data_IF_890089495826
#
_entry.id   IF_890089495826
#
_cell.length_a   1.000
_cell.length_b   1.000
_cell.length_c   1.000
_cell.angle_alpha   90.00
_cell.angle_beta   90.00
_cell.angle_gamma   90.00
#
_symmetry.space_group_name_H-M   'P 1'
#
loop_
_entity.id
_entity.type
_entity.pdbx_description
1 polymer ?
#
# COMPACT_ATOMS: atom_id res chain seq x y z
N UNK A 1 21.07 -12.90 2.80
CA UNK A 1 19.75 -13.51 3.12
C UNK A 1 18.22 -12.84 2.83
N UNK A 2 17.49 -12.71 2.32
CA UNK A 2 16.31 -12.17 2.75
C UNK A 2 15.97 -11.82 4.06
N UNK A 3 15.62 -10.22 4.03
CA UNK A 3 15.24 -9.70 5.63
C UNK A 3 13.40 -9.62 5.74
N UNK A 4 12.78 -10.15 4.54
CA UNK A 4 11.05 -10.75 5.17
C UNK A 4 11.52 -12.23 4.88
N UNK A 5 10.68 -12.52 5.56
CA UNK A 5 9.94 -14.32 5.44
C UNK A 5 9.43 -14.21 4.22
N UNK A 6 8.64 -15.44 3.89
CA UNK A 6 8.43 -15.94 2.43
C UNK A 6 6.80 -15.66 2.80
N UNK A 7 6.55 -15.61 3.89
CA UNK A 7 4.62 -15.33 4.22
C UNK A 7 4.60 -13.78 4.41
N UNK A 8 5.20 -13.58 4.93
CA UNK A 8 5.24 -11.73 5.48
C UNK A 8 5.48 -11.29 4.01
N UNK A 9 6.19 -11.65 2.88
CA UNK A 9 6.33 -10.79 1.74
C UNK A 9 4.93 -11.47 0.84
N UNK A 10 4.41 -12.61 0.89
CA UNK A 10 2.96 -12.83 0.05
C UNK A 10 1.81 -12.21 0.56
N UNK A 11 1.68 -11.87 1.85
CA UNK A 11 0.94 -11.56 2.65
C UNK A 11 0.68 -9.80 2.44
N UNK A 12 1.95 -9.28 2.81
CA UNK A 12 1.87 -7.63 2.03
C UNK A 12 1.94 -7.58 0.48
N UNK A 13 1.90 -8.42 -0.80
CA UNK A 13 1.49 -8.56 -1.61
C UNK A 13 0.52 -8.56 -2.57
N UNK A 14 -0.72 -9.17 -1.40
CA UNK A 14 -1.80 -9.84 -1.44
C UNK A 14 -2.29 -8.26 -0.69
N UNK A 15 -2.17 -7.75 0.78
CA UNK A 15 -2.77 -7.19 1.33
C UNK A 15 -2.54 -5.29 0.29
N UNK A 16 -1.55 -5.16 -0.38
CA UNK A 16 -1.26 -3.88 -0.80
C UNK A 16 -1.87 -3.71 -2.13
N UNK A 17 -1.87 -5.13 -2.70
CA UNK A 17 -2.30 -5.69 -4.03
C UNK A 17 -1.68 -4.31 -5.37
N UNK A 18 -0.36 -3.83 -4.67
CA UNK A 18 0.16 -3.31 -5.94
C UNK A 18 1.76 -3.85 -6.03
N UNK A 19 2.28 -4.18 -7.09
CA UNK A 19 4.04 -4.26 -6.82
C UNK A 19 4.49 -3.38 -8.03
N UNK A 20 4.88 -2.61 -7.62
CA UNK A 20 5.30 -1.72 -8.62
C UNK A 20 6.45 -2.21 -9.54
N UNK A 21 6.97 -2.57 -10.32
CA UNK A 21 8.05 -3.29 -11.29
C UNK A 21 8.98 -1.78 -12.50
N UNK A 22 10.39 -1.57 -12.28
CA UNK A 22 10.63 -1.03 -13.47
C UNK A 22 12.28 -1.92 -13.82
N UNK A 23 13.01 -0.96 -14.09
CA UNK A 23 14.53 -1.06 -14.51
C UNK A 23 14.91 0.32 -14.46
N UNK A 24 16.19 0.43 -14.05
CA UNK A 24 16.87 1.44 -14.50
C UNK A 24 18.59 1.31 -14.25
N UNK A 25 19.72 1.56 -14.78
CA UNK A 25 21.00 1.23 -15.07
C UNK A 25 21.63 2.48 -14.01
N UNK A 26 20.86 3.28 -13.59
CA UNK A 26 21.34 4.09 -12.45
C UNK A 26 21.14 4.04 -10.99
N UNK A 27 21.67 3.70 -10.27
CA UNK A 27 21.76 3.13 -8.98
C UNK A 27 20.61 4.42 -8.01
N UNK A 28 21.60 5.66 -8.54
CA UNK A 28 20.57 6.69 -7.88
C UNK A 28 19.01 7.27 -8.24
N UNK A 29 19.03 7.08 -9.60
CA UNK A 29 17.79 6.47 -9.58
C UNK A 29 16.49 5.59 -9.36
N UNK A 30 17.31 4.44 -9.54
CA UNK A 30 16.74 3.26 -8.34
C UNK A 30 16.25 3.56 -7.14
N UNK A 31 16.91 4.18 -6.37
CA UNK A 31 16.40 4.44 -4.76
C UNK A 31 15.51 5.64 -5.30
N UNK A 32 15.59 6.69 -5.68
CA UNK A 32 14.20 7.78 -6.00
C UNK A 32 13.12 7.24 -6.21
N UNK A 33 12.87 6.20 -7.26
CA UNK A 33 11.87 5.20 -7.73
C UNK A 33 11.31 4.52 -6.47
N UNK A 34 12.22 3.69 -5.56
CA UNK A 34 11.35 3.59 -4.59
C UNK A 34 11.30 3.68 -3.69
N UNK A 35 12.17 4.94 -3.30
CA UNK A 35 11.77 6.33 -2.06
C UNK A 35 10.47 6.39 -2.52
N UNK A 36 9.71 6.85 -3.71
CA UNK A 36 9.00 7.68 -3.59
C UNK A 36 7.85 6.60 -4.12
N UNK A 37 7.84 5.04 -3.93
CA UNK A 37 6.85 3.81 -4.11
C UNK A 37 6.59 3.42 -2.26
N UNK A 38 7.76 3.83 -1.61
CA UNK A 38 7.53 3.12 -0.56
C UNK A 38 6.48 4.75 0.33
N UNK A 39 7.44 5.49 0.05
CA UNK A 39 6.35 6.98 0.39
C UNK A 39 4.92 7.17 0.22
N UNK A 40 4.67 6.40 -0.92
CA UNK A 40 3.44 6.29 -1.24
C UNK A 40 2.59 5.12 0.04
N UNK A 41 3.64 4.08 0.03
CA UNK A 41 2.64 2.99 0.77
C UNK A 41 3.05 1.89 0.41
N UNK A 42 3.11 2.00 -1.67
CA UNK A 42 3.94 0.44 -1.84
C UNK A 42 4.70 0.16 -1.29
N UNK A 43 4.99 -0.63 -0.22
CA UNK A 43 5.84 -1.55 0.46
C UNK A 43 6.52 -2.58 0.00
N UNK A 44 6.10 -3.15 -1.34
CA UNK A 44 6.72 -4.11 -2.28
C UNK A 44 7.11 -4.00 -3.59
N UNK A 45 8.36 -3.99 -4.16
CA UNK A 45 9.19 -3.26 -5.49
C UNK A 45 9.32 -4.82 -6.26
N UNK A 46 9.25 -4.30 -7.22
CA UNK A 46 10.05 -5.68 -8.44
C UNK A 46 11.27 -4.65 -9.06
N UNK A 47 12.13 -5.04 -8.80
CA UNK A 47 13.38 -4.29 -9.61
C UNK A 47 13.80 -5.75 -10.78
N UNK A 48 13.74 -5.21 -12.20
CA UNK A 48 14.04 -6.43 -13.27
C UNK A 48 15.47 -5.94 -13.64
N UNK A 49 15.88 -8.02 -13.84
CA UNK A 49 17.13 -8.01 -14.24
C UNK A 49 17.11 -8.01 -15.83
N UNK A 50 17.20 -6.93 -16.52
CA UNK A 50 16.94 -6.64 -17.86
C UNK A 50 18.42 -5.71 -18.45
N UNK A 51 18.81 -5.20 -17.61
CA UNK A 51 19.88 -4.71 -18.14
C UNK A 51 21.70 -5.39 -17.95
N UNK A 52 22.70 -4.91 -18.66
CA UNK A 52 23.69 -5.14 -17.95
C UNK A 52 24.46 -5.28 -16.33
N UNK A 53 24.96 -5.86 -16.08
CA UNK A 53 25.78 -5.52 -14.69
C UNK A 53 24.64 -5.35 -13.86
N UNK A 54 23.04 -5.55 -14.38
CA UNK A 54 21.98 -5.06 -13.24
C UNK A 54 21.99 -5.47 -12.03
N UNK A 55 22.30 -7.01 -11.59
CA UNK A 55 22.73 -7.24 -10.37
C UNK A 55 23.55 -6.21 -8.97
N UNK A 56 24.72 -5.36 -9.81
CA UNK A 56 25.54 -4.66 -9.42
C UNK A 56 24.27 -3.26 -8.75
N UNK A 57 23.67 -3.28 -9.54
CA UNK A 57 22.28 -1.75 -9.50
C UNK A 57 21.52 -2.77 -8.11
N UNK A 58 21.52 -3.52 -8.17
CA UNK A 58 20.33 -4.22 -7.55
C UNK A 58 20.75 -4.23 -5.53
N UNK A 59 21.96 -4.81 -5.84
CA UNK A 59 22.86 -4.92 -4.34
C UNK A 59 22.86 -4.02 -3.71
N UNK A 60 23.64 -2.70 -4.58
CA UNK A 60 23.39 -1.46 -3.70
C UNK A 60 22.02 -0.77 -3.08
N UNK A 61 21.18 -1.16 -4.24
CA UNK A 61 19.71 -0.72 -4.10
C UNK A 61 19.21 -1.29 -3.04
N UNK A 62 19.61 -3.19 -2.59
CA UNK A 62 19.13 -3.62 -1.32
C UNK A 62 19.98 -3.38 -0.08
N UNK A 63 21.01 -3.05 0.00
CA UNK A 63 21.49 -2.11 1.05
C UNK A 63 20.91 -0.69 1.49
N UNK A 64 21.20 0.36 0.06
CA UNK A 64 20.02 1.24 0.61
C UNK A 64 18.58 1.10 1.26
N UNK A 65 17.89 -0.13 0.83
CA UNK A 65 16.79 -0.43 1.48
C UNK A 65 16.78 -0.82 3.34
N UNK A 66 17.83 -1.21 2.95
CA UNK A 66 18.13 -1.66 4.06
C UNK A 66 18.64 -0.79 5.45
N UNK A 67 19.30 0.16 5.11
CA UNK A 67 19.56 1.16 5.91
C UNK A 67 18.38 2.14 6.07
N UNK A 68 17.87 2.63 4.94
CA UNK A 68 17.11 3.40 4.84
C UNK A 68 15.77 3.72 4.81
N UNK A 69 15.41 2.51 4.07
CA UNK A 69 14.34 1.96 3.83
C UNK A 69 13.67 0.35 4.30
N UNK A 70 13.85 0.41 6.16
CA UNK A 70 14.03 -1.19 6.29
C UNK A 70 12.40 -1.68 5.98
N UNK A 71 11.41 -0.94 5.95
CA UNK A 71 10.40 -1.56 5.34
C UNK A 71 10.00 -2.14 4.29
N UNK A 72 10.67 -1.74 2.96
CA UNK A 72 10.58 -2.16 2.09
C UNK A 72 11.01 -3.42 1.67
N UNK A 73 10.22 -4.23 0.52
CA UNK A 73 10.52 -5.81 1.02
C UNK A 73 10.73 -5.48 -1.22
N UNK A 74 12.01 -5.75 -1.29
CA UNK A 74 12.67 -5.45 -2.70
C UNK A 74 13.04 -6.61 -2.82
N UNK A 75 11.95 -7.15 -4.40
CA UNK A 75 12.36 -7.90 -4.86
C UNK A 75 12.82 -7.76 -6.45
N UNK A 76 13.12 -9.56 -7.21
CA UNK A 76 13.59 -9.25 -8.50
C UNK A 76 12.80 -9.65 -9.45
N UNK A 77 12.63 -9.52 -10.83
CA UNK A 77 12.07 -9.53 -12.00
C UNK A 77 12.68 -10.09 -12.97
N UNK A 78 12.00 -11.07 -13.94
CA UNK A 78 13.16 -11.33 -15.43
C UNK A 78 14.07 -12.33 -14.71
N UNK A 79 13.72 -12.69 -14.11
CA UNK A 79 14.53 -14.45 -14.06
C UNK A 79 13.96 -15.44 -14.66
N UNK A 80 14.58 -16.20 -14.99
CA UNK A 80 14.68 -17.12 -16.17
C UNK A 80 15.53 -18.28 -15.67
N UNK A 81 16.43 -18.92 -14.93
CA UNK A 81 17.50 -19.65 -14.58
C UNK A 81 17.76 -19.53 -13.21
N UNK A 82 18.09 -20.32 -12.97
CA UNK A 82 18.10 -20.49 -10.87
C UNK A 82 19.36 -20.41 -10.82
N UNK A 83 20.67 -19.79 -11.39
CA UNK A 83 22.08 -18.91 -11.81
C UNK A 83 21.71 -17.51 -10.78
N UNK A 84 21.00 -17.04 -11.96
CA UNK A 84 20.51 -15.95 -11.64
C UNK A 84 19.80 -15.44 -10.24
N UNK A 85 18.18 -16.56 -9.99
CA UNK A 85 17.93 -16.55 -8.74
C UNK A 85 19.11 -16.46 -7.76
N UNK A 86 20.05 -17.37 -7.56
CA UNK A 86 20.69 -17.81 -6.53
C UNK A 86 21.87 -16.26 -6.30
N UNK A 87 21.52 -15.57 -7.80
CA UNK A 87 22.47 -14.60 -7.10
C UNK A 87 21.80 -12.86 -6.53
N UNK A 88 20.70 -13.78 -6.97
CA UNK A 88 20.28 -12.17 -6.65
C UNK A 88 19.43 -12.90 -5.17
N UNK A 89 19.02 -13.45 -4.83
CA UNK A 89 18.97 -14.02 -3.48
C UNK A 89 20.08 -13.78 -2.39
N UNK A 90 21.32 -14.00 -2.87
CA UNK A 90 22.41 -13.87 -2.37
C UNK A 90 22.40 -12.65 -1.94
N UNK A 91 21.76 -11.35 -3.23
CA UNK A 91 21.97 -10.13 -2.87
C UNK A 91 20.96 -9.23 -2.24
N UNK A 92 19.87 -10.03 -1.53
CA UNK A 92 19.39 -9.20 -0.56
C UNK A 92 17.73 -10.04 -1.68
N UNK A 93 17.75 -10.25 -2.26
CA UNK A 93 15.54 -10.15 -2.70
C UNK A 93 14.90 -10.96 -1.69
N UNK A 94 14.23 -10.13 -1.41
CA UNK A 94 13.05 -10.82 -0.64
C UNK A 94 12.00 -12.08 -1.43
N UNK A 95 11.85 -11.38 -2.67
CA UNK A 95 11.07 -12.51 -3.87
C UNK A 95 11.76 -12.61 -5.33
N UNK A 96 11.38 -13.48 -5.90
CA UNK A 96 11.57 -13.58 -7.10
C UNK A 96 10.44 -13.59 -8.15
N UNK A 97 10.56 -13.52 -9.36
CA UNK A 97 9.58 -13.09 -10.35
C UNK A 97 9.84 -13.28 -11.26
N UNK A 98 9.36 -14.29 -12.53
CA UNK A 98 9.76 -14.82 -14.04
C UNK A 98 8.71 -14.52 -14.99
N UNK A 99 9.37 -14.18 -16.07
CA UNK A 99 8.30 -14.17 -17.39
C UNK A 99 7.69 -15.70 -17.68
N UNK A 100 8.35 -16.58 -17.11
CA UNK A 100 7.98 -17.71 -17.16
C UNK A 100 7.94 -18.67 -15.80
N UNK A 101 7.50 -19.87 -16.14
CA UNK A 101 7.95 -21.29 -15.18
C UNK A 101 9.05 -22.09 -15.52
N UNK A 102 10.11 -21.51 -14.06
CA UNK A 102 10.77 -22.50 -14.29
C UNK A 102 10.97 -23.54 -12.99
N UNK A 103 11.23 -25.00 -13.17
CA UNK A 103 11.11 -25.79 -11.90
C UNK A 103 12.70 -25.59 -11.22
N UNK A 104 13.38 -25.28 -11.65
CA UNK A 104 15.21 -25.18 -11.04
C UNK A 104 14.94 -23.89 -9.98
N UNK A 105 14.38 -22.63 -10.49
CA UNK A 105 13.75 -21.58 -9.91
C UNK A 105 13.75 -21.57 -8.69
N UNK A 106 11.79 -22.16 -8.90
CA UNK A 106 11.13 -22.92 -7.66
C UNK A 106 11.86 -23.75 -6.46
N UNK A 107 12.44 -24.73 -6.98
CA UNK A 107 13.17 -25.07 -6.32
C UNK A 107 14.40 -24.66 -5.32
N UNK A 108 15.19 -23.39 -5.65
CA UNK A 108 16.15 -22.87 -5.01
C UNK A 108 15.73 -21.84 -4.37
N UNK A 109 14.37 -21.26 -4.41
CA UNK A 109 13.67 -20.14 -4.10
C UNK A 109 13.03 -21.14 -3.00
N UNK A 110 12.10 -22.25 -2.77
CA UNK A 110 11.61 -22.95 -1.74
C UNK A 110 13.20 -23.56 -0.56
N UNK A 111 13.92 -23.84 -1.13
CA UNK A 111 14.89 -23.98 -0.25
C UNK A 111 15.60 -22.72 0.54
N UNK A 112 15.26 -22.00 0.06
CA UNK A 112 15.76 -20.71 0.81
C UNK A 112 14.54 -19.49 1.32
N UNK A 113 13.20 -20.32 0.93
CA UNK A 113 12.02 -19.76 1.72
C UNK A 113 11.64 -18.18 1.20
N UNK A 114 12.23 -17.80 -0.03
CA UNK A 114 11.83 -17.00 -0.86
C UNK A 114 10.96 -17.22 -1.91
N UNK A 115 10.06 -16.73 -1.71
CA UNK A 115 8.52 -16.41 -2.50
C UNK A 115 8.63 -16.57 -3.96
N UNK A 116 8.50 -17.56 -5.05
CA UNK A 116 8.77 -17.63 -6.31
C UNK A 116 7.11 -16.96 -6.77
N UNK A 117 7.06 -16.09 -7.84
CA UNK A 117 6.42 -15.69 -8.58
C UNK A 117 6.60 -16.10 -10.66
N UNK A 118 6.25 -17.21 -10.73
CA UNK A 118 6.34 -17.72 -12.27
C UNK A 118 5.88 -16.60 -13.11
N UNK A 119 5.94 -16.54 -14.30
CA UNK A 119 4.98 -16.20 -15.14
C UNK A 119 4.30 -17.88 -16.08
N UNK A 120 3.01 -17.40 -16.15
CA UNK A 120 2.10 -18.39 -17.05
C UNK A 120 1.13 -17.96 -17.48
N UNK A 121 0.61 -18.55 -19.16
CA UNK A 121 -0.31 -18.26 -19.79
C UNK A 121 -1.68 -19.33 -19.88
N UNK A 122 -1.55 -20.12 -19.41
CA UNK A 122 -2.65 -21.08 -18.83
C UNK A 122 -3.09 -22.24 -17.57
N UNK A 123 -4.43 -22.30 -17.73
CA UNK A 123 -4.55 -23.50 -16.26
C UNK A 123 -3.50 -24.11 -16.01
N UNK A 124 -3.15 -25.19 -16.96
CA UNK A 124 -2.44 -26.04 -16.78
C UNK A 124 -0.91 -25.69 -16.39
N UNK A 125 -0.10 -24.28 -16.71
CA UNK A 125 1.25 -23.60 -16.28
C UNK A 125 0.97 -23.08 -15.04
N UNK A 126 -0.50 -22.69 -14.63
CA UNK A 126 -0.46 -22.13 -13.56
C UNK A 126 -0.87 -23.19 -12.12
N UNK A 127 -1.46 -24.68 -12.42
CA UNK A 127 -1.53 -25.90 -11.57
C UNK A 127 -0.48 -26.07 -11.46
N UNK A 128 0.99 -26.26 -12.63
CA UNK A 128 1.84 -26.49 -12.34
C UNK A 128 2.76 -25.64 -11.70
N UNK A 129 2.42 -24.59 -11.34
CA UNK A 129 3.26 -23.62 -10.75
C UNK A 129 3.09 -23.61 -8.97
N UNK A 130 1.83 -24.32 -9.29
CA UNK A 130 1.30 -23.94 -7.57
C UNK A 130 1.28 -25.72 -6.64
N UNK A 131 1.68 -26.85 -8.01
CA UNK A 131 2.12 -27.73 -7.43
C UNK A 131 3.94 -28.01 -6.64
N UNK A 132 4.75 -26.75 -7.74
CA UNK A 132 5.79 -26.24 -7.66
C UNK A 132 5.93 -25.88 -5.91
N UNK A 133 4.85 -25.12 -5.22
CA UNK A 133 4.86 -24.26 -4.53
C UNK A 133 4.58 -23.13 -4.78
N UNK A 134 4.32 -22.13 -5.61
CA UNK A 134 4.06 -20.93 -5.96
C UNK A 134 3.05 -20.59 -5.74
N UNK A 135 2.84 -19.82 -4.26
CA UNK A 135 1.45 -18.82 -3.51
C UNK A 135 0.76 -18.25 -4.75
N UNK A 136 1.76 -17.41 -5.24
CA UNK A 136 0.81 -15.88 -6.18
C UNK A 136 1.28 -16.58 -7.42
N UNK A 137 1.21 -16.92 -8.75
CA UNK A 137 1.29 -16.81 -9.94
C UNK A 137 1.23 -15.60 -10.88
N UNK A 138 2.01 -15.33 -11.82
CA UNK A 138 1.98 -14.21 -12.60
C UNK A 138 1.54 -14.78 -14.13
N UNK A 139 0.29 -13.56 -13.91
CA UNK A 139 -0.09 -14.22 -15.31
C UNK A 139 0.45 -13.37 -16.24
N UNK A 140 1.25 -13.48 -17.48
CA UNK A 140 1.87 -13.19 -18.27
C UNK A 140 1.91 -13.18 -19.47
N UNK A 141 2.09 -13.00 -20.69
CA UNK A 141 1.62 -11.30 -20.68
C UNK A 141 0.26 -11.16 -20.14
N UNK A 142 -0.34 -10.30 -19.24
CA UNK A 142 -1.83 -10.42 -18.84
C UNK A 142 -2.64 -10.34 -19.73
N UNK A 143 -2.79 -9.14 -20.63
CA UNK A 143 -3.63 -8.99 -21.61
C UNK A 143 -4.02 -9.73 -22.85
N UNK A 144 -2.63 -10.41 -23.30
CA UNK A 144 -2.61 -10.88 -24.44
C UNK A 144 -3.01 -12.40 -24.02
N UNK A 145 -2.73 -12.92 -22.89
CA UNK A 145 -3.22 -14.53 -22.22
C UNK A 145 -4.81 -14.12 -21.96
N UNK A 146 -5.51 -13.66 -22.17
CA UNK A 146 -7.20 -12.93 -22.20
C UNK A 146 -7.63 -12.24 -20.89
N UNK A 147 -6.40 -11.61 -20.40
CA UNK A 147 -7.01 -10.01 -19.29
C UNK A 147 -7.89 -10.75 -18.40
N UNK A 148 -8.73 -9.50 -17.93
CA UNK A 148 -9.34 -9.94 -16.74
C UNK A 148 -10.62 -10.87 -16.72
N UNK A 149 -10.66 -11.36 -18.01
CA UNK A 149 -11.73 -12.94 -18.12
C UNK A 149 -11.39 -13.89 -17.98
N UNK A 150 -9.99 -13.93 -18.50
CA UNK A 150 -9.26 -15.16 -18.04
C UNK A 150 -9.08 -15.70 -16.65
N UNK A 151 -8.97 -14.88 -15.68
CA UNK A 151 -8.51 -15.01 -14.08
C UNK A 151 -9.81 -14.91 -13.81
N UNK A 152 -11.00 -14.59 -13.99
CA UNK A 152 -12.63 -14.71 -13.54
C UNK A 152 -13.03 -16.11 -14.11
N UNK A 153 -12.77 -16.71 -15.10
CA UNK A 153 -12.51 -17.90 -15.55
C UNK A 153 -12.08 -18.79 -14.88
N UNK A 154 -10.81 -18.77 -14.65
CA UNK A 154 -9.80 -19.72 -14.08
C UNK A 154 -9.77 -19.85 -12.77
N UNK A 155 -10.33 -18.62 -11.88
CA UNK A 155 -11.13 -18.77 -10.24
C UNK A 155 -12.30 -19.46 -10.25
N UNK A 156 -13.42 -19.74 -11.31
CA UNK A 156 -14.31 -20.20 -10.60
C UNK A 156 -14.10 -21.89 -10.36
N UNK A 157 -13.12 -22.55 -11.47
CA UNK A 157 -12.95 -24.04 -10.73
C UNK A 157 -11.83 -24.02 -9.70
N UNK A 158 -11.04 -23.11 -9.66
CA UNK A 158 -10.11 -23.02 -8.65
C UNK A 158 -9.55 -21.67 -8.01
N UNK A 159 -10.96 -21.56 -6.94
CA UNK A 159 -10.96 -20.18 -6.20
C UNK A 159 -9.87 -20.36 -5.04
N UNK A 160 -8.92 -20.97 -4.98
CA UNK A 160 -7.70 -20.78 -3.73
C UNK A 160 -6.90 -20.21 -4.67
N UNK A 161 -6.62 -20.23 -6.09
CA UNK A 161 -5.49 -19.77 -6.64
C UNK A 161 -5.53 -18.30 -6.46
N UNK A 162 -3.91 -17.80 -6.55
CA UNK A 162 -4.38 -15.83 -6.40
C UNK A 162 -2.80 -15.73 -7.75
N UNK A 163 -3.33 -14.77 -8.14
CA UNK A 163 -3.16 -14.45 -9.69
C UNK A 163 -2.26 -12.70 -9.45
N UNK A 164 -1.04 -12.95 -10.06
CA UNK A 164 -0.90 -11.33 -10.11
C UNK A 164 -0.44 -10.82 -11.66
N UNK A 165 -1.51 -10.32 -12.37
CA UNK A 165 -1.06 -9.77 -13.99
C UNK A 165 0.19 -9.10 -13.99
N UNK A 166 0.90 -8.97 -15.45
CA UNK A 166 1.46 -8.09 -15.55
C UNK A 166 1.41 -8.16 -16.89
N UNK A 167 1.97 -6.80 -17.37
CA UNK A 167 1.88 -6.51 -19.20
C UNK A 167 0.16 -6.52 -19.24
N UNK A 168 -0.10 -4.94 -20.22
CA UNK A 168 -1.38 -4.92 -19.92
C UNK A 168 -2.42 -4.29 -18.45
N UNK A 169 -1.66 -4.38 -17.50
CA UNK A 169 -2.14 -3.09 -16.57
C UNK A 169 -2.31 -2.17 -16.47
N UNK A 170 -3.48 -1.24 -16.84
CA UNK A 170 -2.96 0.24 -17.04
C UNK A 170 -2.96 0.89 -15.85
N UNK A 171 -2.89 2.44 -15.30
CA UNK A 171 -2.92 2.91 -14.18
C UNK A 171 -4.08 3.57 -13.91
N UNK A 172 -4.80 3.44 -14.38
CA UNK A 172 -6.21 3.80 -14.26
C UNK A 172 -7.30 3.03 -13.38
N UNK A 173 -8.07 4.27 -12.81
CA UNK A 173 -9.15 3.63 -12.24
C UNK A 173 -9.80 2.11 -12.69
N UNK A 174 -10.51 2.72 -13.98
CA UNK A 174 -11.00 0.99 -14.59
C UNK A 174 -10.61 -0.04 -14.82
N UNK A 175 -9.25 0.15 -15.22
CA UNK A 175 -7.93 -1.23 -15.67
C UNK A 175 -7.95 -1.87 -14.29
N UNK A 176 -7.61 -1.18 -13.01
CA UNK A 176 -7.40 -1.54 -11.56
C UNK A 176 -8.65 -2.02 -11.55
N UNK A 177 -9.86 -1.43 -11.60
CA UNK A 177 -11.47 -2.05 -10.84
C UNK A 177 -11.52 -3.59 -11.69
N UNK A 178 -11.07 -3.66 -13.05
CA UNK A 178 -11.52 -4.65 -13.58
C UNK A 178 -10.45 -6.01 -13.56
N UNK A 179 -9.38 -6.02 -12.66
CA UNK A 179 -8.23 -6.91 -12.88
C UNK A 179 -8.56 -7.08 -11.22
N UNK A 180 -8.99 -6.26 -10.37
CA UNK A 180 -9.25 -6.40 -9.00
C UNK A 180 -10.95 -6.84 -8.67
N UNK A 181 -11.70 -6.67 -9.28
CA UNK A 181 -12.50 -7.75 -9.14
C UNK A 181 -12.66 -8.44 -10.21
N UNK A 182 -12.13 -9.39 -10.98
CA UNK A 182 -11.93 -10.53 -11.32
C UNK A 182 -11.33 -10.93 -10.06
N UNK A 183 -10.61 -10.75 -9.09
CA UNK A 183 -9.80 -11.91 -8.09
C UNK A 183 -8.58 -11.80 -8.47
N UNK A 184 -7.78 -10.94 -8.63
CA UNK A 184 -6.47 -10.89 -8.80
C UNK A 184 -6.46 -10.56 -7.09
N UNK A 185 -4.73 -11.27 -6.78
CA UNK A 185 -4.42 -11.04 -5.56
C UNK A 185 -3.99 -9.74 -5.22
N UNK A 186 -2.96 -9.25 -6.29
CA UNK A 186 -1.91 -7.98 -6.66
C UNK A 186 -1.83 -7.48 -8.02
N UNK A 187 -1.56 -6.52 -8.39
CA UNK A 187 -0.88 -6.17 -9.72
C UNK A 187 0.24 -5.42 -9.81
N UNK A 188 0.98 -6.19 -10.83
CA UNK A 188 2.42 -6.11 -11.58
C UNK A 188 2.09 -4.73 -12.06
N UNK A 189 2.59 -3.84 -12.17
CA UNK A 189 2.83 -2.31 -12.89
C UNK A 189 4.03 -2.27 -13.16
N UNK A 190 4.42 -1.94 -14.39
CA UNK A 190 5.68 -1.75 -15.13
C UNK A 190 5.62 0.03 -15.53
N UNK A 191 5.52 0.48 -16.99
CA UNK A 191 6.02 1.32 -17.54
C UNK A 191 4.72 1.95 -17.71
N UNK A 192 3.65 1.49 -17.65
CA UNK A 192 2.41 2.35 -17.01
C UNK A 192 2.40 3.17 -16.06
N UNK A 193 2.58 2.64 -15.04
CA UNK A 193 2.99 3.36 -13.82
C UNK A 193 4.18 4.03 -13.62
N UNK A 194 5.30 3.77 -13.65
CA UNK A 194 6.98 4.12 -13.66
C UNK A 194 7.07 4.50 -14.96
N UNK A 195 6.39 5.54 -15.67
CA UNK A 195 6.95 6.03 -16.74
C UNK A 195 7.94 6.63 -17.14
N UNK A 196 8.67 6.58 -18.81
CA UNK A 196 9.58 7.08 -18.97
C UNK A 196 10.20 8.62 -18.85
N UNK A 197 8.77 9.61 -18.91
CA UNK A 197 8.61 10.84 -18.66
C UNK A 197 9.07 11.55 -17.07
N UNK A 198 8.31 10.83 -16.20
CA UNK A 198 8.62 10.60 -14.87
C UNK A 198 10.09 11.11 -14.43
N UNK A 199 10.56 9.42 -15.03
CA UNK A 199 11.83 9.08 -14.68
C UNK A 199 12.84 10.16 -15.59
N UNK A 200 12.49 10.55 -16.74
CA UNK A 200 13.53 11.87 -17.75
C UNK A 200 13.62 12.78 -16.95
N UNK A 201 12.45 13.34 -16.64
CA UNK A 201 12.17 14.71 -15.45
C UNK A 201 12.46 14.62 -14.23
N UNK A 202 12.71 13.56 -13.67
CA UNK A 202 12.71 13.17 -12.08
C UNK A 202 11.92 14.05 -11.73
N UNK A 203 10.54 13.72 -11.50
CA UNK A 203 9.19 14.30 -10.99
C UNK A 203 9.29 13.21 -10.37
N UNK A 204 9.57 12.77 -9.33
CA UNK A 204 9.55 11.56 -8.08
C UNK A 204 8.14 11.89 -7.59
N UNK A 205 7.90 13.08 -7.27
CA UNK A 205 6.69 13.42 -6.54
C UNK A 205 5.71 13.17 -7.46
N UNK A 206 5.34 13.54 -9.11
CA UNK A 206 4.14 13.15 -9.38
C UNK A 206 4.20 11.34 -9.44
N UNK A 207 5.38 10.37 -9.05
CA UNK A 207 5.31 9.20 -9.39
C UNK A 207 4.94 8.85 -7.92
N UNK A 208 5.22 9.73 -6.86
CA UNK A 208 4.35 9.12 -5.26
C UNK A 208 2.71 9.01 -5.50
N UNK A 209 2.18 10.65 -5.83
CA UNK A 209 1.12 11.20 -5.92
C UNK A 209 0.06 9.71 -7.15
N UNK A 210 0.63 9.27 -7.90
CA UNK A 210 0.41 8.32 -8.68
C UNK A 210 0.11 6.73 -8.13
N UNK A 211 1.31 6.18 -7.13
CA UNK A 211 1.17 5.22 -6.67
C UNK A 211 0.07 5.54 -5.75
N UNK A 212 0.24 6.66 -5.18
CA UNK A 212 -1.20 7.05 -4.15
C UNK A 212 -2.46 6.23 -4.38
N UNK A 213 -2.55 7.83 -5.64
CA UNK A 213 -4.10 6.98 -6.52
C UNK A 213 -4.09 5.60 -6.46
N UNK A 214 -3.44 4.61 -6.77
CA UNK A 214 -3.14 3.50 -7.59
C UNK A 214 -3.99 2.49 -6.64
N UNK A 215 -3.14 2.43 -5.51
CA UNK A 215 -3.30 1.66 -4.05
C UNK A 215 -4.31 2.51 -4.04
N UNK A 216 -5.21 3.53 -4.05
CA UNK A 216 -6.86 3.94 -3.39
C UNK A 216 -7.40 3.30 -4.30
N UNK A 217 -7.51 3.21 -5.80
CA UNK A 217 -8.16 2.70 -6.63
C UNK A 217 -8.32 1.10 -6.53
N UNK A 218 -7.41 0.24 -5.92
CA UNK A 218 -7.73 -1.22 -5.38
C UNK A 218 -7.92 -1.05 -3.92
N UNK A 219 -8.05 -0.38 -3.55
CA UNK A 219 -8.74 0.07 -1.95
C UNK A 219 -10.42 0.22 -2.12
N UNK A 220 -10.39 1.10 -3.42
CA UNK A 220 -11.90 1.48 -3.70
C UNK A 220 -12.54 0.06 -4.56
N UNK A 221 -11.72 -0.39 -5.51
CA UNK A 221 -12.05 -2.00 -5.99
C UNK A 221 -12.54 -3.27 -4.93
N UNK A 222 -11.88 -3.24 -3.83
CA UNK A 222 -11.88 -4.10 -2.63
C UNK A 222 -13.44 -3.56 -2.12
N UNK A 223 -13.94 -3.00 -2.18
CA UNK A 223 -15.02 -2.23 -1.24
C UNK A 223 -14.52 -1.73 0.08
N UNK A 224 -13.51 -1.05 0.12
CA UNK A 224 -12.82 -0.36 1.32
C UNK A 224 -14.04 1.44 1.07
N UNK A 225 -14.63 1.74 1.80
CA UNK A 225 -15.67 2.62 2.47
C UNK A 225 -14.25 3.82 2.09
N UNK A 226 -14.81 5.26 1.48
CA UNK A 226 -14.23 6.40 1.44
C UNK A 226 -13.96 7.07 2.70
N UNK A 227 -15.34 7.09 3.33
CA UNK A 227 -15.62 7.18 5.08
C UNK A 227 -15.65 6.17 5.59
N UNK A 228 -15.03 6.14 6.42
CA UNK A 228 -14.68 4.78 7.55
C UNK A 228 -15.15 4.91 8.83
N UNK A 229 -15.74 6.27 9.09
CA UNK A 229 -16.45 6.23 10.40
C UNK A 229 -15.77 6.98 11.32
N UNK A 230 -16.29 6.25 12.51
CA UNK A 230 -15.63 7.34 13.70
C UNK A 230 -13.84 7.50 13.71
N UNK A 231 -13.43 8.73 13.86
CA UNK A 231 -11.70 8.38 13.92
C UNK A 231 -11.61 9.18 15.58
N UNK A 232 -12.34 9.70 16.18
CA UNK A 232 -12.26 10.46 17.64
C UNK A 232 -13.84 11.21 17.59
N UNK A 233 -13.56 11.98 19.31
CA UNK A 233 -14.76 12.56 19.18
C UNK A 233 -14.05 13.68 20.26
N UNK A 234 -14.12 14.85 19.91
CA UNK A 234 -13.11 15.90 20.53
C UNK A 234 -14.15 16.33 22.13
N UNK A 235 -13.77 16.38 22.99
CA UNK A 235 -13.93 17.09 24.35
C UNK A 235 -13.44 18.41 24.37
N UNK A 236 -14.16 19.14 24.98
CA UNK A 236 -13.63 20.59 25.64
C UNK A 236 -13.92 20.90 27.11
N UNK A 237 -13.05 20.81 27.89
CA UNK A 237 -13.57 20.92 29.48
C UNK A 237 -13.76 22.25 29.54
N UNK A 238 -14.80 22.19 30.78
CA UNK A 238 -15.41 24.21 30.59
C UNK A 238 -14.54 24.59 31.10
N UNK A 239 -13.13 24.29 32.58
CA UNK A 239 -12.17 24.59 33.21
C UNK A 239 -10.97 24.97 32.33
N UNK A 240 -10.15 25.93 32.10
CA UNK A 240 -9.02 25.91 31.55
C UNK A 240 -7.90 24.91 32.06
N UNK A 241 -7.24 24.33 31.13
CA UNK A 241 -6.22 23.70 31.71
C UNK A 241 -6.89 22.31 32.18
N UNK A 242 -7.97 21.73 32.33
CA UNK A 242 -8.49 21.02 33.15
C UNK A 242 -8.42 19.09 32.03
N UNK A 243 -8.37 19.76 31.07
CA UNK A 243 -7.85 18.40 30.09
C UNK A 243 -6.87 17.25 30.42
N UNK A 244 -5.85 17.51 31.21
CA UNK A 244 -5.29 16.13 31.86
C UNK A 244 -6.01 15.72 32.78
N UNK A 245 -6.76 16.74 33.62
CA UNK A 245 -7.42 15.83 35.19
C UNK A 245 -8.82 15.01 34.30
N UNK A 246 -9.39 15.71 33.12
CA UNK A 246 -10.84 14.70 32.59
C UNK A 246 -10.09 13.58 31.87
N UNK A 247 -8.84 13.47 31.25
CA UNK A 247 -8.27 12.23 30.48
C UNK A 247 -7.72 11.03 31.82
N UNK A 248 -6.72 12.14 32.76
CA UNK A 248 -6.68 11.38 33.80
C UNK A 248 -8.00 10.42 34.65
N UNK A 249 -9.16 11.01 34.64
CA UNK A 249 -10.40 10.82 35.25
C UNK A 249 -11.02 9.37 34.09
N UNK A 250 -11.18 9.42 32.93
CA UNK A 250 -11.43 7.95 32.19
C UNK A 250 -10.22 7.26 32.22
N UNK A 251 -9.23 7.29 32.66
CA UNK A 251 -8.28 6.19 32.34
C UNK A 251 -8.09 5.36 33.64
N UNK A 252 -8.80 6.14 34.81
CA UNK A 252 -8.71 5.78 36.00
C UNK A 252 -10.55 5.11 36.27
N UNK A 253 -11.36 5.43 35.24
CA UNK A 253 -12.47 5.28 35.44
C UNK A 253 -12.64 3.90 34.55
N UNK A 254 -12.61 3.64 33.70
CA UNK A 254 -12.00 2.59 32.46
C UNK A 254 -10.62 1.66 32.24
N UNK A 255 -10.53 0.79 33.18
CA UNK A 255 -9.23 0.07 32.46
C UNK A 255 -9.35 -0.48 31.26
N UNK A 256 -8.10 -0.49 30.91
CA UNK A 256 -7.88 -0.67 29.53
C UNK A 256 -7.34 0.42 28.66
N UNK A 257 -8.43 1.76 28.95
CA UNK A 257 -7.88 2.73 28.07
C UNK A 257 -6.37 3.21 28.21
N UNK A 258 -5.79 3.99 27.38
CA UNK A 258 -4.24 4.45 27.72
C UNK A 258 -4.42 6.29 27.03
N UNK A 259 -3.79 6.97 28.12
CA UNK A 259 -3.42 8.33 27.66
C UNK A 259 -2.57 8.26 26.61
N UNK A 260 -2.36 9.16 25.61
CA UNK A 260 -1.13 10.02 25.04
C UNK A 260 -1.07 11.26 25.03
N UNK A 261 -0.12 11.70 26.34
CA UNK A 261 -0.40 12.97 26.30
C UNK A 261 0.61 14.19 25.34
N UNK A 262 -0.36 15.20 25.01
CA UNK A 262 -0.13 16.10 23.37
C UNK A 262 0.04 17.68 24.23
N UNK A 263 0.86 18.60 23.38
CA UNK A 263 1.03 19.98 23.97
C UNK A 263 -0.43 20.93 24.20
N UNK A 264 -1.63 20.32 23.19
CA UNK A 264 -2.73 21.15 22.86
C UNK A 264 -3.97 20.08 23.50
N UNK A 265 -3.84 18.92 23.55
CA UNK A 265 -4.93 18.09 24.09
C UNK A 265 -4.22 16.47 24.09
N UNK A 266 -5.27 15.60 24.97
CA UNK A 266 -4.63 14.36 25.39
C UNK A 266 -5.70 13.66 24.97
N UNK A 267 -5.10 12.39 23.97
CA UNK A 267 -5.48 11.61 23.89
C UNK A 267 -6.12 10.13 24.33
N UNK A 268 -7.05 9.31 24.38
CA UNK A 268 -7.47 8.17 25.07
C UNK A 268 -7.84 7.05 24.15
N UNK A 269 -7.10 5.97 24.18
CA UNK A 269 -7.09 4.68 23.48
C UNK A 269 -7.25 3.17 24.02
N UNK A 270 -8.38 2.71 23.11
CA UNK A 270 -8.16 1.23 23.63
C UNK A 270 -8.02 0.20 22.94
N UNK A 271 -8.45 -0.66 22.88
CA UNK A 271 -8.06 -2.04 22.24
C UNK A 271 -8.78 -1.86 20.51
N UNK A 272 -10.19 -1.19 20.62
CA UNK A 272 -10.85 -0.59 19.09
C UNK A 272 -10.26 0.31 18.70
N UNK A 273 -10.91 -0.07 17.28
CA UNK A 273 -11.44 1.82 16.79
C UNK A 273 -11.79 2.93 17.38
N UNK A 274 -11.15 4.13 17.43
CA UNK A 274 -11.94 5.56 17.81
C UNK A 274 -11.08 5.78 18.98
N UNK A 275 -11.60 7.03 19.48
CA UNK A 275 -10.55 7.71 20.71
C UNK A 275 -11.42 8.77 21.07
N UNK A 276 -10.81 9.26 22.49
CA UNK A 276 -11.17 10.34 23.08
C UNK A 276 -10.52 11.03 23.03
N UNK A 277 -10.82 12.31 22.37
CA UNK A 277 -9.52 13.49 22.58
C UNK A 277 -10.11 15.00 23.62
N UNK A 278 -8.93 14.70 24.66
CA UNK A 278 -9.78 15.98 25.58
C UNK A 278 -8.79 17.31 25.37
N UNK A 279 -8.95 18.24 25.27
CA UNK A 279 -8.54 19.36 24.51
C UNK A 279 -8.17 20.19 25.90
N UNK A 280 -6.98 20.93 25.85
CA UNK A 280 -6.41 21.43 27.08
C UNK A 280 -7.30 22.75 27.16
N UNK A 281 -7.57 23.47 26.08
CA UNK A 281 -8.13 24.97 26.32
C UNK A 281 -9.78 24.49 25.96
N UNK A 282 -10.26 25.27 26.79
CA UNK A 282 -11.43 25.50 26.38
C UNK A 282 -12.24 26.32 25.23
N UNK A 283 -12.90 25.21 24.03
CA UNK A 283 -13.55 26.23 23.32
C UNK A 283 -14.72 26.15 23.66
N UNK A 284 -15.72 27.46 23.60
CA UNK A 284 -16.63 27.29 24.09
C UNK A 284 -17.61 26.94 23.60
N UNK A 285 -17.73 26.29 22.42
CA UNK A 285 -18.67 25.68 21.39
C UNK A 285 -18.84 23.90 22.22
N UNK A 286 -19.49 22.94 21.48
CA UNK A 286 -19.83 21.61 22.02
C UNK A 286 -18.74 20.64 21.43
N UNK A 287 -18.71 19.81 21.67
CA UNK A 287 -17.65 18.48 21.30
C UNK A 287 -17.30 18.17 19.61
N UNK A 288 -16.45 17.87 19.14
CA UNK A 288 -15.94 18.06 17.96
C UNK A 288 -15.78 16.12 17.37
N UNK A 289 -16.24 16.03 16.05
CA UNK A 289 -16.23 14.72 15.56
C UNK A 289 -15.48 14.98 14.61
N UNK A 290 -14.81 13.23 14.39
CA UNK A 290 -13.38 13.07 13.57
C UNK A 290 -14.18 11.63 12.74
N UNK A 291 -14.12 12.17 11.34
CA UNK A 291 -14.60 10.80 10.37
C UNK A 291 -13.21 10.41 9.81
N UNK A 292 -12.78 9.33 9.69
CA UNK A 292 -11.57 8.72 9.29
C UNK A 292 -12.05 8.68 8.08
N UNK A 293 -11.19 8.96 6.90
CA UNK A 293 -11.24 8.74 5.54
C UNK A 293 -10.37 8.23 4.83
N UNK A 294 -10.72 7.37 4.11
CA UNK A 294 -9.20 6.14 3.22
C UNK A 294 -8.23 7.33 2.26
N UNK A 295 -9.18 8.30 1.66
CA UNK A 295 -8.05 9.28 0.90
C UNK A 295 -8.20 10.41 1.51
N UNK A 296 -7.58 11.31 1.08
CA UNK A 296 -8.07 12.47 1.65
C UNK A 296 -8.61 14.00 0.63
N UNK A 297 -8.09 13.42 -0.78
CA UNK A 297 -8.59 14.32 -1.71
C UNK A 297 -9.55 14.37 -2.47
N UNK A 298 -9.80 12.26 -2.73
CA UNK A 298 -11.11 12.35 -3.16
C UNK A 298 -12.36 12.43 -2.04
N UNK A 299 -12.11 12.23 -0.62
CA UNK A 299 -13.21 12.87 0.26
C UNK A 299 -13.37 14.42 0.38
N UNK A 300 -12.20 15.30 0.35
CA UNK A 300 -12.46 16.60 -0.05
C UNK A 300 -13.39 17.03 -1.02
N UNK A 301 -13.00 16.29 -2.74
CA UNK A 301 -14.03 16.39 -3.82
C UNK A 301 -15.04 15.48 -3.45
N UNK A 302 -15.62 14.57 -3.01
CA UNK A 302 -16.89 14.15 -2.84
C UNK A 302 -17.77 15.18 -1.85
N UNK A 303 -17.25 15.93 -0.88
CA UNK A 303 -17.78 16.64 0.24
C UNK A 303 -18.25 17.72 -0.92
N UNK A 304 -17.24 18.38 -1.65
CA UNK A 304 -17.84 19.51 -2.31
C UNK A 304 -18.21 19.44 -3.45
N UNK A 305 -18.48 18.36 -4.15
CA UNK A 305 -19.75 17.70 -5.14
C UNK A 305 -20.94 17.72 -4.55
N UNK A 306 -21.06 17.71 -3.10
CA UNK A 306 -22.32 17.60 -2.41
C UNK A 306 -22.70 18.65 -1.61
N UNK A 307 -22.11 19.64 -1.99
CA UNK A 307 -22.24 21.59 -1.68
C UNK A 307 -21.57 21.84 -0.17
N UNK A 308 -21.12 20.61 0.78
CA UNK A 308 -20.10 20.65 1.66
C UNK A 308 -19.28 21.32 1.86
N UNK A 309 -18.48 22.33 1.99
CA UNK A 309 -17.84 23.35 1.90
C UNK A 309 -16.39 23.32 3.07
N UNK A 310 -15.12 22.97 3.33
CA UNK A 310 -14.52 22.01 3.83
C UNK A 310 -13.17 23.32 3.71
N UNK A 311 -13.13 23.79 5.12
CA UNK A 311 -11.82 24.84 5.86
C UNK A 311 -10.55 24.15 5.04
N UNK A 312 -9.58 24.87 4.87
CA UNK A 312 -7.99 25.00 4.43
C UNK A 312 -7.50 23.47 5.16
N UNK A 313 -6.91 22.86 4.46
CA UNK A 313 -6.16 21.21 5.09
C UNK A 313 -5.44 21.53 6.24
N UNK A 314 -4.83 21.00 7.41
CA UNK A 314 -4.09 20.69 7.82
C UNK A 314 -2.74 19.91 8.05
N UNK A 315 -1.75 19.79 7.74
CA UNK A 315 -0.96 18.84 6.98
C UNK A 315 0.24 18.63 7.74
N UNK A 316 0.61 18.05 8.72
CA UNK A 316 1.22 17.36 9.62
C UNK A 316 2.20 16.02 8.87
N UNK A 317 3.03 16.09 8.50
CA UNK A 317 3.76 14.70 8.03
C UNK A 317 2.82 14.43 6.95
N UNK A 318 2.82 13.29 6.87
CA UNK A 318 1.39 12.33 6.16
C UNK A 318 0.26 12.60 6.86
N UNK A 319 0.04 12.91 7.36
CA UNK A 319 -1.67 12.96 8.27
C UNK A 319 -1.97 14.61 7.72
N UNK A 320 -3.47 14.23 7.23
CA UNK A 320 -3.93 15.37 6.46
C UNK A 320 -5.46 15.81 7.28
N UNK A 321 -5.59 16.58 7.84
CA UNK A 321 -7.09 16.88 8.25
C UNK A 321 -7.86 18.37 8.06
N UNK A 322 -8.73 18.73 8.15
CA UNK A 322 -10.04 19.56 7.70
C UNK A 322 -11.30 19.37 8.04
N UNK A 323 -11.64 20.74 9.16
CA UNK A 323 -12.96 20.79 9.56
C UNK A 323 -14.05 21.01 8.41
N UNK A 324 -15.21 21.35 8.43
CA UNK A 324 -16.38 21.57 7.52
C UNK A 324 -16.60 22.69 8.18
N UNK A 325 -16.58 23.55 6.87
CA UNK A 325 -17.57 24.98 7.09
C UNK A 325 -18.22 25.23 8.18
N UNK A 326 -18.96 24.06 7.94
CA UNK A 326 -20.04 23.95 8.75
C UNK A 326 -20.23 23.07 10.16
N UNK A 327 -21.37 23.18 10.82
CA UNK A 327 -21.49 22.14 11.91
C UNK A 327 -22.71 20.95 11.47
N UNK A 328 -22.41 20.31 12.18
CA UNK A 328 -23.80 19.15 12.28
C UNK A 328 -25.01 19.58 12.59
N UNK A 329 -26.14 19.33 12.18
CA UNK A 329 -27.59 19.61 13.03
C UNK A 329 -27.53 19.77 14.66
N UNK A 330 -26.82 18.62 15.16
CA UNK A 330 -26.41 18.84 16.29
C UNK A 330 -25.41 20.27 16.93
N UNK A 331 -25.02 20.59 16.40
CA UNK A 331 -23.72 22.23 16.43
C UNK A 331 -22.64 21.78 16.64
N UNK A 332 -22.41 20.68 16.41
CA UNK A 332 -20.79 19.73 16.82
C UNK A 332 -19.94 19.99 15.72
N UNK A 333 -18.47 20.52 15.47
CA UNK A 333 -17.73 20.83 14.42
C UNK A 333 -17.45 19.12 14.02
N UNK A 334 -17.37 18.99 12.78
CA UNK A 334 -17.17 18.14 12.03
C UNK A 334 -15.42 18.17 11.26
N UNK A 335 -14.68 17.16 11.18
CA UNK A 335 -13.63 17.55 10.42
C UNK A 335 -13.44 15.86 9.85
N UNK A 336 -12.84 15.95 8.56
CA UNK A 336 -12.03 14.96 8.04
C UNK A 336 -10.71 14.40 8.14
N UNK A 337 -10.41 13.50 8.65
CA UNK A 337 -8.80 13.26 8.80
C UNK A 337 -8.30 12.07 8.21
N UNK A 338 -7.41 12.42 7.59
CA UNK A 338 -6.57 10.86 6.88
C UNK A 338 -5.31 10.60 7.56
N UNK A 339 -5.10 9.63 8.14
CA UNK A 339 -3.58 9.67 8.26
C UNK A 339 -2.94 7.41 7.84
N UNK A 340 -2.19 7.49 7.03
CA UNK A 340 -1.82 6.60 6.50
C UNK A 340 -1.33 5.56 7.35
N UNK A 341 -1.58 4.41 7.14
CA UNK A 341 -1.02 3.16 8.06
C UNK A 341 0.03 2.49 8.30
#
# INVERSE_FOLDING_TARGET
>A
MPRFSRLETLTEMERIGLVPVFYHSDVSVAVEVVKACADAGARVVEFTNRGDLAYRVFCELSDYCARELPHVILGVGSVVDEATAALYINSGANFVVGPIFNPEVAKICNRRKVPYSPGCGSASEISLAEEWGCEIVKLFPGAEVGGPSFVKALLAPCPWTKIMPTGGVDATEQSIAEWIKAGCACLGMGSKLITKEIISSRNYDALRARVEQCLWWIKKARGVPLFQGLDHVGLYPTLPNAGPTVADWYTATFPGLTKTAGQTSDFLKGSASGSIEVMHQPEFDKAHVAIRVANFEEAVHTLRERGIEVEEPAIIGRRKSAFLKTTDPAGHRVHIVYEPS
#
